data_IF_328226089221
#
_entry.id   IF_328226089221
#
_cell.length_a   1.000
_cell.length_b   1.000
_cell.length_c   1.000
_cell.angle_alpha   90.00
_cell.angle_beta   90.00
_cell.angle_gamma   90.00
#
_symmetry.space_group_name_H-M   'P 1'
#
loop_
_entity.id
_entity.type
_entity.pdbx_description
1 polymer ?
#
# COMPACT_ATOMS: atom_id res chain seq x y z
N UNK A 1 -59.59 -11.27 -42.86
CA UNK A 1 -59.34 -9.72 -42.68
C UNK A 1 -60.31 -9.06 -43.22
N UNK A 2 -60.42 -7.82 -42.51
CA UNK A 2 -61.45 -7.06 -43.50
C UNK A 2 -61.42 -6.80 -44.44
N UNK A 3 -62.39 -6.81 -45.89
CA UNK A 3 -61.68 -6.36 -47.03
C UNK A 3 -62.44 -4.95 -46.72
N UNK A 4 -61.64 -4.13 -47.57
CA UNK A 4 -61.32 -2.65 -47.41
C UNK A 4 -63.34 -1.96 -48.29
N UNK A 5 -64.29 -1.95 -47.66
CA UNK A 5 -65.68 -1.67 -48.56
C UNK A 5 -64.82 0.24 -48.96
N UNK A 6 -65.31 0.01 -49.91
CA UNK A 6 -65.36 2.01 -50.72
C UNK A 6 -66.57 1.99 -51.30
N UNK A 7 -67.14 3.25 -51.83
CA UNK A 7 -68.17 3.89 -52.42
C UNK A 7 -67.57 3.67 -53.98
N UNK A 8 -68.54 3.77 -54.89
CA UNK A 8 -68.43 3.75 -56.62
C UNK A 8 -67.60 5.09 -56.90
N UNK A 9 -67.08 6.34 -56.59
CA UNK A 9 -66.82 7.13 -55.83
C UNK A 9 -65.14 7.06 -55.86
N UNK A 10 -64.83 6.69 -54.72
CA UNK A 10 -63.46 5.91 -54.37
C UNK A 10 -62.90 5.30 -54.75
N UNK A 11 -63.79 4.33 -55.98
CA UNK A 11 -62.64 3.30 -56.60
C UNK A 11 -62.11 3.82 -57.57
N UNK A 12 -61.08 3.07 -58.13
CA UNK A 12 -59.87 3.30 -58.81
C UNK A 12 -60.42 2.87 -60.19
N UNK A 13 -59.83 3.88 -61.34
CA UNK A 13 -59.97 3.22 -62.80
C UNK A 13 -59.44 1.85 -63.08
N UNK A 14 -58.45 1.10 -62.13
CA UNK A 14 -58.43 -0.24 -62.59
C UNK A 14 -59.73 -0.79 -62.11
N UNK A 15 -59.86 -0.63 -60.66
CA UNK A 15 -61.25 -1.21 -59.81
C UNK A 15 -62.26 -0.86 -61.06
N UNK A 16 -62.86 -0.18 -61.32
CA UNK A 16 -63.62 0.44 -61.77
C UNK A 16 -63.54 -0.39 -63.42
N UNK A 17 -62.63 -0.61 -64.24
CA UNK A 17 -62.49 -1.18 -64.86
C UNK A 17 -62.96 -3.13 -64.66
N UNK A 18 -62.32 -3.43 -63.72
CA UNK A 18 -62.55 -4.76 -63.08
C UNK A 18 -64.01 -5.39 -62.74
N UNK A 19 -65.02 -3.99 -62.15
CA UNK A 19 -66.45 -4.63 -61.87
C UNK A 19 -67.16 -4.48 -63.43
N UNK A 20 -66.82 -3.59 -64.10
CA UNK A 20 -67.36 -3.28 -65.54
C UNK A 20 -67.39 -4.71 -66.13
N UNK A 21 -66.04 -5.04 -66.09
CA UNK A 21 -65.80 -6.87 -66.83
C UNK A 21 -66.29 -7.71 -66.36
N UNK A 22 -66.62 -7.65 -64.67
CA UNK A 22 -67.07 -8.58 -64.28
C UNK A 22 -68.75 -9.11 -64.87
N UNK A 23 -69.49 -7.71 -65.26
CA UNK A 23 -70.65 -7.41 -65.62
C UNK A 23 -70.65 -7.12 -67.10
N UNK A 24 -69.60 -7.99 -68.06
CA UNK A 24 -69.85 -7.87 -69.56
C UNK A 24 -69.66 -6.38 -70.02
N UNK A 25 -69.33 -5.17 -69.25
CA UNK A 25 -69.51 -4.34 -70.01
C UNK A 25 -68.63 -3.67 -70.82
N UNK A 26 -68.47 -2.50 -71.37
CA UNK A 26 -67.61 -2.01 -71.73
C UNK A 26 -66.60 -0.96 -71.01
N UNK A 27 -65.29 -1.62 -70.70
CA UNK A 27 -64.05 -0.96 -70.02
C UNK A 27 -63.83 0.44 -70.72
N UNK A 28 -63.77 0.87 -72.27
CA UNK A 28 -63.19 2.14 -72.76
C UNK A 28 -63.74 3.27 -71.89
N UNK A 29 -62.98 4.79 -72.26
CA UNK A 29 -63.29 5.80 -71.85
C UNK A 29 -62.29 6.21 -70.45
N UNK A 30 -63.32 7.59 -69.91
CA UNK A 30 -62.43 8.00 -69.22
C UNK A 30 -62.84 7.67 -67.53
N UNK A 31 -62.35 7.96 -66.84
CA UNK A 31 -63.01 7.90 -65.39
C UNK A 31 -64.67 8.23 -64.98
N UNK A 32 -64.62 9.00 -65.28
CA UNK A 32 -66.13 9.40 -64.93
C UNK A 32 -66.96 8.77 -66.37
N UNK A 33 -66.84 8.53 -67.28
CA UNK A 33 -67.48 7.34 -67.96
C UNK A 33 -67.79 6.08 -67.09
N UNK A 34 -66.55 5.26 -66.82
CA UNK A 34 -66.55 4.16 -65.94
C UNK A 34 -67.62 4.06 -65.06
N UNK A 35 -68.06 5.31 -63.92
CA UNK A 35 -68.15 5.31 -63.32
C UNK A 35 -70.01 5.47 -63.45
N UNK A 36 -70.17 6.21 -64.74
CA UNK A 36 -71.88 6.33 -65.19
C UNK A 36 -72.06 5.23 -65.53
N UNK A 37 -70.99 4.22 -66.41
CA UNK A 37 -71.32 3.45 -66.68
C UNK A 37 -71.91 2.33 -65.64
N UNK A 38 -71.31 1.88 -64.69
CA UNK A 38 -71.18 1.19 -63.62
C UNK A 38 -72.31 1.77 -62.77
N UNK A 39 -72.65 3.48 -62.71
CA UNK A 39 -74.00 3.78 -62.15
C UNK A 39 -75.06 3.05 -62.42
N UNK A 40 -74.75 3.05 -63.88
CA UNK A 40 -76.48 3.15 -65.22
C UNK A 40 -76.50 1.20 -64.58
N UNK A 41 -75.21 0.13 -64.72
CA UNK A 41 -75.49 -0.97 -64.20
C UNK A 41 -76.11 -1.55 -62.90
N UNK A 42 -75.83 -0.68 -62.06
CA UNK A 42 -76.22 -0.80 -60.74
C UNK A 42 -77.47 -0.76 -60.79
N UNK A 43 -78.09 0.74 -60.72
CA UNK A 43 -79.36 0.65 -61.15
C UNK A 43 -80.39 0.19 -61.80
N UNK A 44 -79.67 -0.20 -62.90
CA UNK A 44 -80.82 -1.68 -63.64
C UNK A 44 -80.79 -2.66 -62.99
N UNK A 45 -80.00 -2.98 -61.92
CA UNK A 45 -80.11 -4.34 -61.00
C UNK A 45 -80.22 -4.41 -59.55
N UNK A 46 -81.20 -2.60 -59.56
CA UNK A 46 -81.91 -2.37 -58.77
C UNK A 46 -80.88 -2.39 -57.31
N UNK A 47 -79.67 -1.85 -57.48
CA UNK A 47 -78.73 -1.74 -56.53
C UNK A 47 -78.38 -0.14 -56.73
N UNK A 48 -78.57 0.75 -55.51
CA UNK A 48 -78.24 1.63 -55.00
C UNK A 48 -76.62 2.03 -55.19
N UNK A 49 -76.26 2.69 -56.30
CA UNK A 49 -74.88 3.43 -56.38
C UNK A 49 -74.16 3.92 -55.11
N UNK A 50 -75.06 4.95 -54.46
CA UNK A 50 -74.65 5.56 -53.31
C UNK A 50 -74.23 4.33 -52.34
N UNK A 51 -75.30 3.20 -51.91
CA UNK A 51 -74.71 2.66 -50.71
C UNK A 51 -73.63 1.11 -51.28
N UNK A 52 -73.86 0.92 -52.92
CA UNK A 52 -73.13 -0.36 -53.01
C UNK A 52 -71.83 -0.11 -52.58
N UNK A 53 -71.09 -1.02 -51.69
CA UNK A 53 -69.67 -1.29 -51.24
C UNK A 53 -69.06 -2.28 -51.77
N UNK A 54 -67.65 -1.60 -52.76
CA UNK A 54 -67.11 -2.60 -53.28
C UNK A 54 -65.84 -2.96 -52.53
N UNK A 55 -65.33 -4.43 -52.32
CA UNK A 55 -64.53 -4.65 -52.27
C UNK A 55 -62.71 -4.60 -52.93
N UNK A 56 -62.14 -3.84 -52.12
CA UNK A 56 -60.96 -3.96 -52.89
C UNK A 56 -60.31 -4.90 -52.10
N UNK A 57 -59.51 -6.00 -53.06
CA UNK A 57 -58.31 -6.51 -53.04
C UNK A 57 -57.22 -5.59 -53.34
N UNK A 58 -56.55 -5.93 -51.68
CA UNK A 58 -54.85 -5.10 -51.46
C UNK A 58 -54.07 -6.06 -52.37
N UNK A 59 -53.61 -5.73 -53.19
CA UNK A 59 -52.57 -6.85 -54.13
C UNK A 59 -51.97 -8.04 -53.17
N UNK A 60 -52.09 -9.13 -52.82
CA UNK A 60 -51.78 -9.76 -52.08
C UNK A 60 -50.13 -10.11 -51.99
N UNK A 61 -49.41 -10.04 -52.90
CA UNK A 61 -48.26 -10.28 -53.38
C UNK A 61 -46.89 -9.08 -52.89
N UNK A 62 -47.84 -7.98 -53.13
CA UNK A 62 -46.97 -6.87 -52.30
C UNK A 62 -47.02 -6.67 -51.49
N UNK A 63 -48.23 -7.39 -50.17
CA UNK A 63 -48.03 -7.18 -48.62
C UNK A 63 -46.98 -8.16 -48.47
N UNK A 64 -47.37 -9.81 -48.75
CA UNK A 64 -46.18 -10.48 -48.75
C UNK A 64 -44.68 -10.19 -48.65
N UNK A 65 -44.22 -9.78 -50.03
CA UNK A 65 -43.00 -9.45 -50.09
C UNK A 65 -42.48 -7.98 -49.04
N UNK A 66 -43.01 -7.25 -48.47
CA UNK A 66 -43.02 -6.10 -47.62
C UNK A 66 -43.05 -7.13 -46.50
N UNK A 67 -43.43 -8.55 -46.29
CA UNK A 67 -43.57 -8.67 -44.72
C UNK A 67 -42.42 -9.88 -44.77
N UNK A 68 -42.22 -10.32 -45.73
CA UNK A 68 -40.97 -10.92 -46.06
C UNK A 68 -39.19 -9.75 -45.79
N UNK A 69 -39.21 -8.87 -46.07
CA UNK A 69 -38.20 -7.61 -45.70
C UNK A 69 -38.49 -7.45 -44.43
N UNK A 70 -39.48 -7.17 -44.17
CA UNK A 70 -39.39 -6.77 -42.32
C UNK A 70 -39.16 -8.29 -41.71
N UNK A 71 -39.43 -9.37 -42.03
CA UNK A 71 -38.93 -10.70 -41.21
C UNK A 71 -37.42 -10.65 -41.05
N UNK A 72 -36.92 -10.38 -42.44
CA UNK A 72 -35.36 -10.48 -42.75
C UNK A 72 -34.78 -8.98 -42.01
N UNK A 73 -35.64 -8.30 -41.94
CA UNK A 73 -35.02 -7.21 -41.27
C UNK A 73 -34.97 -6.85 -39.71
N UNK A 74 -35.97 -7.84 -39.45
CA UNK A 74 -35.98 -8.04 -37.77
C UNK A 74 -34.77 -8.75 -37.20
N UNK A 75 -34.56 -10.21 -38.02
CA UNK A 75 -33.76 -11.44 -37.56
C UNK A 75 -32.41 -10.50 -38.10
N UNK A 76 -31.84 -9.67 -38.73
CA UNK A 76 -31.12 -8.42 -38.84
C UNK A 76 -30.77 -8.00 -37.58
N UNK A 77 -31.25 -7.16 -37.23
CA UNK A 77 -31.24 -6.24 -36.31
C UNK A 77 -31.34 -7.22 -34.96
N UNK A 78 -32.07 -8.59 -34.68
CA UNK A 78 -32.22 -9.24 -33.45
C UNK A 78 -30.04 -9.70 -33.43
N UNK A 79 -29.57 -10.18 -34.60
CA UNK A 79 -28.42 -10.77 -34.42
C UNK A 79 -27.73 -9.11 -33.91
N UNK A 80 -27.45 -8.22 -34.75
CA UNK A 80 -26.82 -7.32 -34.18
C UNK A 80 -26.80 -6.73 -32.70
N UNK A 81 -27.67 -6.71 -32.12
CA UNK A 81 -28.03 -6.44 -30.75
C UNK A 81 -27.37 -7.74 -30.34
N UNK A 82 -27.64 -8.86 -30.51
CA UNK A 82 -26.82 -10.14 -29.63
C UNK A 82 -25.19 -9.55 -29.41
N UNK A 83 -24.90 -9.57 -31.27
CA UNK A 83 -23.42 -9.22 -31.47
C UNK A 83 -22.87 -8.21 -30.46
N UNK A 84 -23.50 -7.30 -30.54
CA UNK A 84 -22.92 -5.98 -29.97
C UNK A 84 -23.28 -6.47 -28.21
N UNK A 85 -24.10 -6.91 -27.69
CA UNK A 85 -24.68 -7.56 -25.87
C UNK A 85 -23.14 -8.19 -26.17
N UNK A 86 -22.81 -9.39 -26.79
CA UNK A 86 -21.49 -10.13 -26.57
C UNK A 86 -20.57 -9.17 -26.38
N UNK A 87 -20.14 -8.66 -27.39
CA UNK A 87 -19.04 -8.01 -27.77
C UNK A 87 -19.20 -7.12 -26.10
N UNK A 88 -20.22 -6.23 -25.51
CA UNK A 88 -20.09 -5.02 -24.40
C UNK A 88 -19.79 -6.13 -23.44
N UNK A 89 -20.49 -7.73 -22.90
CA UNK A 89 -20.31 -8.54 -22.30
C UNK A 89 -18.62 -8.92 -21.91
N UNK A 90 -17.92 -8.53 -22.43
CA UNK A 90 -16.61 -8.84 -23.19
C UNK A 90 -15.53 -7.85 -22.72
N UNK A 91 -15.69 -7.45 -22.65
CA UNK A 91 -15.21 -5.24 -22.88
C UNK A 91 -15.21 -5.53 -21.42
N UNK A 92 -16.43 -5.56 -20.83
CA UNK A 92 -16.77 -5.38 -19.18
C UNK A 92 -15.81 -6.54 -18.80
N UNK A 93 -16.12 -7.71 -18.74
CA UNK A 93 -14.54 -8.88 -18.50
C UNK A 93 -13.31 -8.41 -18.02
N UNK A 94 -12.99 -7.78 -19.53
CA UNK A 94 -11.46 -7.72 -19.53
C UNK A 94 -11.26 -5.96 -18.38
N UNK A 95 -12.15 -5.33 -18.79
CA UNK A 95 -11.90 -4.38 -18.49
C UNK A 95 -11.67 -4.70 -16.36
N UNK A 96 -12.55 -5.48 -15.90
CA UNK A 96 -13.40 -6.22 -14.25
C UNK A 96 -11.83 -6.75 -14.64
N UNK A 97 -11.30 -7.84 -15.21
CA UNK A 97 -10.05 -8.13 -14.88
C UNK A 97 -8.34 -7.34 -14.66
N UNK A 98 -8.77 -6.44 -15.34
CA UNK A 98 -7.80 -5.42 -15.75
C UNK A 98 -7.68 -4.48 -14.48
N UNK A 99 -8.54 -4.12 -13.75
CA UNK A 99 -8.63 -3.30 -12.76
C UNK A 99 -8.40 -4.40 -11.73
N UNK A 100 -8.89 -5.79 -11.25
CA UNK A 100 -8.33 -6.50 -10.12
C UNK A 100 -6.85 -6.82 -10.55
N UNK A 101 -6.37 -6.68 -11.23
CA UNK A 101 -4.88 -7.27 -11.56
C UNK A 101 -4.13 -5.66 -10.78
N UNK A 102 -4.85 -4.56 -11.85
CA UNK A 102 -3.89 -3.38 -10.93
C UNK A 102 -4.34 -3.26 -9.66
N UNK A 103 -5.76 -3.40 -8.46
CA UNK A 103 -5.73 -3.93 -7.15
C UNK A 103 -4.51 -4.38 -6.65
N UNK A 104 -4.15 -5.67 -7.26
CA UNK A 104 -3.31 -6.81 -6.71
C UNK A 104 -2.22 -6.36 -6.63
N UNK A 105 -1.81 -6.13 -7.49
CA UNK A 105 0.08 -5.04 -8.17
C UNK A 105 -0.04 -3.99 -6.82
N UNK A 106 -1.29 -3.26 -6.98
CA UNK A 106 -0.88 -1.96 -5.81
C UNK A 106 -1.25 -2.55 -4.12
N UNK A 107 -1.94 -3.65 -4.19
CA UNK A 107 -1.77 -4.15 -2.64
C UNK A 107 -0.71 -4.71 -2.26
N UNK A 108 0.35 -5.23 -3.19
CA UNK A 108 1.53 -6.12 -3.43
C UNK A 108 2.99 -4.92 -2.94
N UNK A 109 2.50 -3.74 -3.18
CA UNK A 109 3.65 -2.65 -3.28
C UNK A 109 3.13 -1.92 -2.22
N UNK A 110 2.44 -1.83 -1.74
CA UNK A 110 1.57 -1.30 -0.51
C UNK A 110 2.47 -1.46 0.54
N UNK A 111 2.19 -3.14 0.47
CA UNK A 111 2.67 -4.37 1.35
C UNK A 111 4.41 -3.97 1.74
N UNK A 112 5.08 -4.23 0.47
CA UNK A 112 6.24 -4.61 0.15
C UNK A 112 7.00 -3.33 0.72
N UNK A 113 6.73 -2.26 0.64
CA UNK A 113 6.79 -0.88 1.14
C UNK A 113 6.90 -0.39 2.73
N UNK A 114 5.90 -0.75 3.49
CA UNK A 114 5.55 -1.03 4.60
C UNK A 114 5.97 -2.45 5.22
N UNK A 115 6.72 -3.56 4.71
CA UNK A 115 7.47 -4.09 5.58
C UNK A 115 9.00 -3.72 5.46
N UNK A 116 9.31 -3.06 3.94
CA UNK A 116 10.24 -2.26 4.49
C UNK A 116 10.69 -1.49 5.42
N UNK A 117 10.03 -0.59 5.48
CA UNK A 117 10.14 0.87 6.29
C UNK A 117 10.14 0.06 7.54
N UNK A 118 9.07 -0.62 8.30
CA UNK A 118 9.03 -1.38 9.48
C UNK A 118 10.62 -2.11 9.74
N UNK A 119 10.72 -3.08 8.92
CA UNK A 119 12.39 -3.43 9.35
C UNK A 119 13.14 -2.45 9.04
N UNK A 120 13.52 -1.58 8.44
CA UNK A 120 14.46 -0.44 8.42
C UNK A 120 14.69 0.44 9.79
N UNK A 121 13.40 0.94 10.27
CA UNK A 121 13.29 1.39 11.62
C UNK A 121 13.48 0.73 12.45
N UNK A 122 12.85 -0.10 13.03
CA UNK A 122 13.37 -1.64 13.99
C UNK A 122 14.59 -1.75 13.63
N UNK A 123 15.41 -1.82 12.83
CA UNK A 123 16.81 -2.29 12.63
C UNK A 123 18.10 -1.07 13.29
N UNK A 124 17.14 0.19 13.03
CA UNK A 124 17.90 1.23 13.12
C UNK A 124 17.90 1.51 14.93
N UNK A 125 16.81 1.55 15.23
CA UNK A 125 16.12 1.52 16.64
C UNK A 125 17.25 0.70 17.41
N UNK A 126 17.36 -0.26 17.16
CA UNK A 126 17.61 -1.68 17.60
C UNK A 126 19.47 -1.20 17.79
N UNK A 127 19.63 -0.75 16.26
CA UNK A 127 21.63 -0.59 16.47
C UNK A 127 21.75 1.03 17.16
N UNK A 128 20.73 2.09 16.93
CA UNK A 128 21.15 2.88 18.05
C UNK A 128 21.47 2.32 19.68
N UNK A 129 20.35 1.68 20.11
CA UNK A 129 19.93 0.84 21.34
C UNK A 129 20.93 0.55 21.61
N UNK A 130 21.84 -0.21 20.96
CA UNK A 130 22.91 -1.16 21.68
C UNK A 130 24.34 -0.13 21.26
N UNK A 131 24.38 0.89 20.94
CA UNK A 131 25.61 1.93 20.99
C UNK A 131 25.31 2.59 22.24
N UNK A 132 23.92 2.79 22.39
CA UNK A 132 24.04 3.53 23.61
C UNK A 132 24.28 3.12 24.58
N UNK A 133 23.75 1.53 24.69
CA UNK A 133 24.24 0.69 25.38
C UNK A 133 25.72 0.20 26.27
N UNK A 134 26.10 0.18 24.64
CA UNK A 134 27.76 -0.24 24.68
C UNK A 134 28.37 1.04 25.24
N UNK A 135 28.18 2.32 25.05
CA UNK A 135 28.55 3.66 25.31
C UNK A 135 28.66 3.86 27.07
N UNK A 136 27.28 2.95 27.46
CA UNK A 136 27.10 3.34 28.62
C UNK A 136 27.70 2.55 29.90
N UNK A 137 27.94 1.47 28.98
CA UNK A 137 29.19 0.51 29.88
C UNK A 137 30.81 0.93 30.02
N UNK A 138 30.98 1.40 28.74
CA UNK A 138 32.22 1.88 29.01
C UNK A 138 32.46 2.72 29.80
N UNK A 139 31.72 3.87 30.04
CA UNK A 139 31.54 4.69 30.77
C UNK A 139 31.60 4.85 32.29
N UNK A 140 30.72 2.91 32.57
CA UNK A 140 31.10 2.67 33.63
C UNK A 140 32.45 1.85 34.12
N UNK A 141 32.68 1.24 33.24
CA UNK A 141 34.51 0.52 33.30
C UNK A 141 35.49 1.93 33.83
N UNK A 142 34.87 2.80 33.46
CA UNK A 142 36.40 4.08 33.11
C UNK A 142 36.11 4.52 34.59
N UNK A 143 35.07 4.32 35.50
CA UNK A 143 34.34 5.19 36.68
C UNK A 143 34.87 4.01 37.23
N UNK A 144 34.95 3.04 37.50
CA UNK A 144 35.11 1.68 37.93
C UNK A 144 36.59 1.25 38.10
N UNK A 145 37.18 1.71 37.15
CA UNK A 145 39.05 1.94 37.17
C UNK A 145 39.54 2.93 38.00
N UNK A 146 38.98 4.07 37.74
CA UNK A 146 39.15 5.27 38.21
C UNK A 146 39.18 5.18 39.56
N UNK A 147 38.00 4.90 40.21
CA UNK A 147 37.61 4.43 41.24
C UNK A 147 38.49 3.77 42.17
N UNK A 148 38.69 2.77 41.64
CA UNK A 148 39.70 1.29 41.69
C UNK A 148 41.37 1.74 42.16
N UNK A 149 41.66 2.45 40.96
CA UNK A 149 43.08 3.52 41.08
C UNK A 149 42.93 4.32 42.47
N UNK A 150 41.71 4.90 42.40
CA UNK A 150 42.31 6.04 43.94
C UNK A 150 41.76 5.09 45.19
N UNK A 151 41.22 4.12 45.58
CA UNK A 151 40.97 3.18 46.40
C UNK A 151 42.67 2.46 46.55
N UNK A 152 43.29 2.45 45.59
CA UNK A 152 44.41 1.42 45.80
C UNK A 152 45.64 2.15 46.11
N UNK A 153 45.57 4.03 45.91
CA UNK A 153 46.69 4.47 46.00
C UNK A 153 46.69 5.13 47.62
N UNK A 154 45.16 5.52 48.07
CA UNK A 154 45.23 6.27 49.44
C UNK A 154 45.78 5.55 50.32
N UNK A 155 45.61 4.05 50.40
CA UNK A 155 46.38 3.25 51.61
C UNK A 155 47.68 2.96 51.47
N UNK A 156 48.43 3.08 50.40
CA UNK A 156 49.98 3.06 50.06
C UNK A 156 50.47 4.08 50.92
N UNK A 157 49.94 5.50 50.14
CA UNK A 157 50.40 6.60 51.18
C UNK A 157 49.90 6.94 52.49
N UNK A 158 48.94 6.16 52.86
CA UNK A 158 48.67 6.40 54.22
C UNK A 158 49.69 6.08 54.70
N UNK A 159 49.94 4.10 54.43
CA UNK A 159 51.08 3.59 55.05
C UNK A 159 52.64 4.14 55.49
N UNK A 160 52.55 4.83 53.90
CA UNK A 160 54.01 5.26 53.65
C UNK A 160 54.54 6.48 54.57
N UNK A 161 53.34 7.45 54.68
CA UNK A 161 53.79 8.55 55.95
C UNK A 161 53.95 8.11 57.38
N UNK A 162 52.72 6.80 57.64
CA UNK A 162 53.23 6.61 58.85
C UNK A 162 54.31 5.70 59.22
N UNK A 163 54.59 4.78 58.10
CA UNK A 163 55.83 4.83 58.08
C UNK A 163 57.53 5.44 58.09
N UNK A 164 57.17 6.29 57.91
CA UNK A 164 57.80 7.73 57.59
C UNK A 164 58.11 8.18 59.25
N UNK A 165 56.96 8.77 59.94
CA UNK A 165 56.84 8.96 60.93
C UNK A 165 57.28 8.27 61.91
N UNK A 166 57.00 6.96 61.89
CA UNK A 166 57.49 5.90 62.95
C UNK A 166 59.00 5.76 62.72
N UNK A 167 59.62 6.00 61.67
CA UNK A 167 61.14 5.92 61.27
C UNK A 167 61.73 7.45 62.11
N UNK A 168 60.88 8.21 61.64
CA UNK A 168 61.55 9.80 62.39
C UNK A 168 61.75 9.69 63.71
N UNK A 169 60.01 8.92 64.46
CA UNK A 169 60.12 8.65 66.18
C UNK A 169 61.26 8.20 67.03
N UNK A 170 61.69 7.17 66.30
CA UNK A 170 62.93 5.67 66.21
C UNK A 170 63.85 6.62 66.41
N UNK A 171 64.45 7.30 65.24
CA UNK A 171 65.52 7.81 64.82
C UNK A 171 65.65 9.40 66.37
N UNK A 172 64.74 9.89 66.63
CA UNK A 172 64.31 11.29 67.31
C UNK A 172 64.85 10.46 68.88
N UNK A 173 63.65 9.34 69.71
CA UNK A 173 64.16 8.46 70.76
C UNK A 173 65.66 7.46 70.80
N UNK A 174 66.29 6.98 69.62
CA UNK A 174 66.94 6.46 69.82
C UNK A 174 68.58 7.35 69.89
N UNK A 175 68.58 8.65 69.69
CA UNK A 175 69.79 9.60 69.22
C UNK A 175 70.24 9.83 70.70
N UNK A 176 69.61 10.25 71.33
CA UNK A 176 70.16 10.06 73.04
C UNK A 176 70.71 9.01 73.70
N UNK A 177 70.31 8.28 73.41
CA UNK A 177 70.75 7.08 73.92
C UNK A 177 72.49 6.29 73.35
N UNK A 178 72.21 6.94 71.41
CA UNK A 178 73.31 6.41 71.11
C UNK A 178 74.60 7.68 71.35
N UNK A 179 74.25 9.20 71.55
CA UNK A 179 75.25 9.78 72.39
C UNK A 179 75.71 9.28 73.48
N UNK A 180 74.69 8.94 74.61
CA UNK A 180 75.27 8.40 75.78
C UNK A 180 76.54 7.74 75.55
N UNK A 181 75.87 6.51 74.89
CA UNK A 181 76.83 5.42 74.70
C UNK A 181 78.22 5.58 73.75
N UNK A 182 78.16 6.69 72.85
CA UNK A 182 79.25 7.24 72.16
C UNK A 182 80.30 7.85 73.34
N UNK A 183 79.72 8.53 74.09
CA UNK A 183 80.48 9.05 74.88
C UNK A 183 81.16 8.18 76.16
N UNK A 184 80.64 7.21 76.29
CA UNK A 184 80.80 5.88 77.40
C UNK A 184 82.10 5.53 76.55
N UNK A 185 81.92 4.89 75.27
CA UNK A 185 83.11 4.48 74.56
C UNK A 185 84.07 5.15 74.41
N UNK A 186 83.95 6.59 74.22
CA UNK A 186 85.22 7.57 74.43
C UNK A 186 86.11 7.72 75.37
N UNK A 187 84.79 7.64 76.81
CA UNK A 187 85.69 7.65 78.04
C UNK A 187 86.58 6.47 78.42
N UNK A 188 86.19 5.26 78.41
CA UNK A 188 86.61 3.90 77.98
C UNK A 188 87.94 4.08 77.25
N UNK A 189 88.12 4.43 76.05
CA UNK A 189 88.99 4.42 75.12
C UNK A 189 90.60 5.22 75.93
N UNK A 190 90.02 6.65 75.99
CA UNK A 190 90.70 7.36 76.50
C UNK A 190 91.57 6.85 78.32
N UNK A 191 90.55 6.00 78.92
CA UNK A 191 91.32 5.37 80.10
C UNK A 191 91.97 4.01 79.73
N UNK A 192 91.71 3.30 78.60
CA UNK A 192 92.65 2.31 78.35
C UNK A 192 94.00 2.35 77.55
N UNK A 193 93.69 3.80 77.05
CA UNK A 193 95.17 4.36 76.59
C UNK A 193 95.97 4.80 77.19
N UNK A 194 95.59 5.39 78.61
CA UNK A 194 96.72 5.60 79.49
C UNK A 194 97.44 4.91 80.30
N UNK A 195 98.68 4.63 79.67
CA UNK A 195 99.47 3.43 81.13
C UNK A 195 99.10 3.96 82.78
N UNK A 196 99.08 2.67 83.14
CA UNK A 196 98.62 2.49 84.96
C UNK A 196 100.31 3.34 85.39
N UNK A 197 99.93 4.27 85.86
CA UNK A 197 101.21 4.42 86.79
C UNK A 197 101.47 3.76 88.07
N UNK A 198 102.53 3.67 88.29
CA UNK A 198 102.79 2.62 89.67
C UNK A 198 102.77 3.44 91.18
N UNK A 199 102.02 2.35 91.98
CA UNK A 199 101.78 3.20 93.01
C UNK A 199 102.99 3.15 93.72
N UNK A 200 103.65 4.25 94.74
CA UNK A 200 104.72 4.33 95.20
C UNK A 200 104.13 4.83 96.85
N UNK A 201 104.14 3.27 97.24
CA UNK A 201 104.27 3.28 99.01
C UNK A 201 105.42 4.08 99.24
N UNK A 202 105.35 4.99 100.54
CA UNK A 202 106.51 5.47 101.08
C UNK A 202 106.24 4.79 103.09
N UNK A 203 107.25 3.92 103.21
CA UNK A 203 107.21 3.99 104.85
C UNK A 203 108.47 4.73 105.12
N UNK A 204 107.93 5.07 106.49
CA UNK A 204 109.09 5.93 107.23
C UNK A 204 110.45 5.54 107.64
N UNK A 205 111.26 6.00 107.85
CA UNK A 205 111.57 6.84 108.97
C UNK A 205 113.02 6.70 110.02
N UNK A 206 113.85 6.81 110.52
CA UNK A 206 113.54 8.25 110.77
C UNK A 206 114.81 9.10 110.41
#
# INVERSE_FOLDING_TARGET
MEATKVTLEQLKVKDLKRELEERDLDIGGSKSMLQNRLRKALLENDEDPDTTLFELEKNISSVMKKLSIMEENTRNLEAKIVERSQSLKEELLDNSRSLREELRKNSQSLEEKFSRNLKEELFENSWKLKEEFLENLRNLEVKINDNTRSLEKKPKEDSQNLEEKFRDKISKETQKPRQEVDSLNAQIEERAGKPFAPCMQHVQQP
#
